data_IF_681420101585
#
_entry.id   IF_681420101585
#
_cell.length_a   1.000
_cell.length_b   1.000
_cell.length_c   1.000
_cell.angle_alpha   90.00
_cell.angle_beta   90.00
_cell.angle_gamma   90.00
#
_symmetry.space_group_name_H-M   'P 1'
#
loop_
_entity.id
_entity.type
_entity.pdbx_description
1 polymer ?
#
# COMPACT_ATOMS: atom_id res chain seq x y z
N UNK A 1 23.60 22.45 -83.53
CA UNK A 1 25.11 22.61 -83.30
C UNK A 1 25.13 22.26 -81.52
N UNK A 2 24.89 21.48 -80.62
CA UNK A 2 25.64 20.74 -80.14
C UNK A 2 25.66 19.92 -79.23
N UNK A 3 26.54 18.67 -78.67
CA UNK A 3 26.52 17.29 -78.98
C UNK A 3 26.13 17.23 -77.49
N UNK A 4 25.56 16.00 -77.27
CA UNK A 4 25.64 14.52 -76.40
C UNK A 4 25.90 14.51 -75.55
N UNK A 5 25.03 13.92 -74.28
CA UNK A 5 25.87 12.49 -73.87
C UNK A 5 25.00 11.85 -73.09
N UNK A 6 25.10 11.13 -74.28
CA UNK A 6 23.83 9.33 -73.33
C UNK A 6 24.55 8.72 -71.77
N UNK A 7 23.99 8.24 -71.24
CA UNK A 7 24.42 7.26 -69.98
C UNK A 7 22.84 6.24 -70.01
N UNK A 8 23.43 5.25 -70.89
CA UNK A 8 22.29 4.05 -70.32
C UNK A 8 23.06 3.21 -69.41
N UNK A 9 23.02 2.60 -68.28
CA UNK A 9 22.86 1.51 -68.20
C UNK A 9 21.80 0.89 -66.54
N UNK A 10 20.92 0.30 -67.55
CA UNK A 10 20.55 -1.17 -67.07
C UNK A 10 20.71 -2.09 -65.21
N UNK A 11 19.63 -1.65 -64.89
CA UNK A 11 18.67 -2.98 -64.86
C UNK A 11 19.16 -3.84 -63.15
N UNK A 12 18.01 -3.89 -62.46
CA UNK A 12 17.65 -5.13 -61.85
C UNK A 12 16.82 -4.85 -60.68
N UNK A 13 15.36 -5.78 -61.09
CA UNK A 13 14.01 -6.04 -60.28
C UNK A 13 14.59 -6.48 -58.91
N UNK A 14 13.94 -6.19 -58.17
CA UNK A 14 13.81 -7.40 -56.87
C UNK A 14 12.42 -7.05 -55.83
N UNK A 15 11.31 -7.42 -56.66
CA UNK A 15 9.58 -7.31 -55.61
C UNK A 15 10.61 -8.22 -53.95
N UNK A 16 9.96 -7.48 -53.14
CA UNK A 16 9.80 -8.39 -51.77
C UNK A 16 8.71 -7.71 -50.99
N UNK A 17 7.91 -8.20 -51.59
CA UNK A 17 6.68 -8.74 -50.43
C UNK A 17 6.83 -8.88 -49.34
N UNK A 18 7.21 -8.41 -48.20
CA UNK A 18 7.29 -8.98 -46.91
C UNK A 18 6.39 -8.41 -45.96
N UNK A 19 5.18 -8.67 -45.97
CA UNK A 19 4.42 -9.07 -45.00
C UNK A 19 4.85 -8.30 -43.37
N UNK A 20 4.16 -7.55 -42.75
CA UNK A 20 4.64 -6.81 -41.30
C UNK A 20 2.92 -7.30 -40.88
N UNK A 21 3.51 -8.78 -40.39
CA UNK A 21 2.73 -9.40 -39.82
C UNK A 21 1.88 -8.18 -38.29
N UNK A 22 0.80 -8.09 -38.27
CA UNK A 22 0.13 -7.17 -37.36
C UNK A 22 0.26 -7.65 -36.08
N UNK A 23 1.17 -7.24 -35.10
CA UNK A 23 1.08 -7.54 -33.73
C UNK A 23 0.13 -7.29 -33.38
N UNK A 24 -1.38 -8.64 -33.76
CA UNK A 24 -1.79 -8.29 -32.57
C UNK A 24 -1.49 -9.55 -31.47
N UNK A 25 -1.08 -8.58 -30.04
CA UNK A 25 -1.19 -8.82 -29.46
C UNK A 25 -2.51 -8.93 -28.87
N UNK A 26 -2.96 -10.13 -28.12
CA UNK A 26 -4.03 -9.94 -27.30
C UNK A 26 -4.09 -9.56 -26.15
N UNK A 27 -4.36 -7.89 -26.46
CA UNK A 27 -4.14 -7.42 -25.32
C UNK A 27 -5.30 -7.88 -24.33
N UNK A 28 -5.16 -8.78 -22.97
CA UNK A 28 -5.75 -8.58 -21.87
C UNK A 28 -6.13 -7.60 -21.64
N UNK A 29 -7.67 -7.62 -21.08
CA UNK A 29 -8.52 -6.40 -21.14
C UNK A 29 -7.75 -5.94 -19.85
N UNK A 30 -7.81 -5.04 -19.33
CA UNK A 30 -7.11 -4.33 -18.33
C UNK A 30 -7.92 -4.37 -17.23
N UNK A 31 -7.99 -5.31 -16.28
CA UNK A 31 -8.71 -5.57 -15.24
C UNK A 31 -8.96 -4.53 -14.52
N UNK A 32 -9.96 -3.59 -14.41
CA UNK A 32 -10.44 -2.73 -13.27
C UNK A 32 -9.70 -3.47 -12.01
N UNK A 33 -9.03 -2.47 -11.12
CA UNK A 33 -8.53 -3.64 -10.06
C UNK A 33 -9.91 -3.04 -9.00
N UNK A 34 -10.19 -4.04 -8.54
CA UNK A 34 -11.26 -3.26 -7.02
C UNK A 34 -10.91 -3.00 -5.85
N UNK A 35 -11.10 -2.07 -5.86
CA UNK A 35 -10.52 -1.02 -4.45
C UNK A 35 -11.68 -1.15 -3.11
N UNK A 36 -10.78 -1.70 -2.20
CA UNK A 36 -11.82 -2.12 -0.87
C UNK A 36 -10.96 -0.55 0.16
N UNK A 37 -11.77 -0.57 1.18
CA UNK A 37 -11.54 0.58 1.67
C UNK A 37 -11.81 -0.25 3.54
N UNK A 38 -10.97 -0.56 3.96
CA UNK A 38 -10.94 -1.61 4.77
C UNK A 38 -9.94 -1.13 6.15
N UNK A 39 -10.56 -1.76 7.39
CA UNK A 39 -10.43 -0.55 8.81
C UNK A 39 -8.94 -1.61 9.06
N UNK A 40 -9.16 -2.81 8.96
CA UNK A 40 -7.73 -4.16 9.26
C UNK A 40 -7.22 -5.04 7.47
N UNK A 41 -6.57 -5.46 7.96
CA UNK A 41 -5.78 -6.44 6.57
C UNK A 41 -6.56 -7.72 7.22
N UNK A 42 -7.16 -7.90 7.50
CA UNK A 42 -8.56 -9.59 7.88
C UNK A 42 -9.19 -8.66 7.49
N UNK A 43 -9.91 -8.03 7.32
CA UNK A 43 -11.32 -7.48 6.61
C UNK A 43 -11.65 -7.61 5.08
N UNK A 44 -10.93 -9.46 5.08
CA UNK A 44 -11.09 -9.39 3.57
C UNK A 44 -11.56 -11.06 3.17
N UNK A 45 -12.02 -11.41 2.29
CA UNK A 45 -12.65 -12.78 2.93
C UNK A 45 -11.46 -14.23 2.55
N UNK A 46 -10.47 -13.24 2.22
CA UNK A 46 -8.81 -14.72 1.71
C UNK A 46 -7.64 -14.35 2.67
N UNK A 47 -7.46 -13.58 3.71
CA UNK A 47 -6.61 -13.70 4.23
C UNK A 47 -7.61 -14.21 6.12
N UNK A 48 -6.49 -15.23 6.52
CA UNK A 48 -7.08 -15.23 7.63
C UNK A 48 -5.77 -15.23 8.73
N UNK A 49 -6.03 -14.06 9.63
CA UNK A 49 -5.56 -13.06 10.36
C UNK A 49 -5.42 -14.34 11.58
N UNK A 50 -3.62 -14.77 11.71
CA UNK A 50 -3.70 -15.63 13.19
C UNK A 50 -2.61 -15.21 13.84
N UNK A 51 -1.55 -13.77 13.63
CA UNK A 51 -0.38 -13.60 14.35
C UNK A 51 -0.44 -11.79 13.99
N UNK A 52 0.47 -11.26 14.93
CA UNK A 52 0.23 -9.58 14.66
C UNK A 52 -1.11 -8.83 15.75
N UNK A 53 -0.68 -7.50 16.27
CA UNK A 53 -2.41 -6.93 16.59
C UNK A 53 -1.92 -5.70 17.03
N UNK A 54 -1.07 -4.96 15.81
CA UNK A 54 -0.68 -3.70 15.41
C UNK A 54 -1.66 -2.86 15.40
N UNK A 55 -2.16 -1.17 16.28
CA UNK A 55 -3.30 -0.21 16.14
C UNK A 55 -2.50 1.01 15.83
N UNK A 56 -2.58 1.83 14.73
CA UNK A 56 -2.60 3.12 14.41
C UNK A 56 -3.92 3.91 14.38
N UNK A 57 -3.44 4.75 15.34
CA UNK A 57 -4.79 5.68 16.00
C UNK A 57 -4.56 6.74 15.20
N UNK A 58 -5.72 7.37 14.95
CA UNK A 58 -5.80 8.77 14.07
C UNK A 58 -5.50 9.73 15.46
N UNK A 59 -5.51 9.69 16.34
CA UNK A 59 -5.14 11.06 17.29
C UNK A 59 -4.04 10.33 18.17
N UNK A 60 -3.18 11.38 18.75
CA UNK A 60 -2.13 11.14 19.70
C UNK A 60 -2.38 10.48 20.78
N UNK A 61 -1.99 10.02 21.90
CA UNK A 61 -2.16 9.30 22.97
C UNK A 61 -2.98 10.19 23.88
N UNK A 62 -2.68 11.85 23.78
CA UNK A 62 -3.77 12.73 24.86
C UNK A 62 -4.77 12.85 24.61
N UNK A 63 -4.89 12.74 23.24
CA UNK A 63 -6.44 12.51 23.11
C UNK A 63 -7.08 11.64 22.18
N UNK A 64 -6.67 10.40 23.10
CA UNK A 64 -7.19 8.68 22.23
C UNK A 64 -7.89 8.47 23.56
N UNK A 65 -8.26 8.76 24.65
CA UNK A 65 -9.36 8.50 25.91
C UNK A 65 -9.58 9.32 26.74
N UNK A 66 -10.55 9.38 27.09
CA UNK A 66 -10.99 10.86 27.92
C UNK A 66 -11.17 9.70 29.56
N UNK A 67 -11.18 10.69 30.26
CA UNK A 67 -10.91 10.81 31.94
C UNK A 67 -11.74 9.56 32.28
N UNK A 68 -12.77 9.08 31.92
CA UNK A 68 -13.61 7.88 31.98
C UNK A 68 -12.64 6.20 31.44
N UNK A 69 -11.70 6.44 30.62
CA UNK A 69 -11.23 5.63 29.88
C UNK A 69 -11.99 4.81 28.52
N UNK A 70 -12.83 6.13 27.93
CA UNK A 70 -13.55 5.94 26.62
C UNK A 70 -12.73 5.93 25.78
N UNK A 71 -12.44 5.32 24.66
CA UNK A 71 -11.61 5.41 23.70
C UNK A 71 -12.45 6.26 22.63
N UNK A 72 -11.86 7.61 22.42
CA UNK A 72 -12.24 8.97 21.24
C UNK A 72 -11.72 8.75 20.20
N UNK A 73 -10.34 7.83 19.74
CA UNK A 73 -9.57 7.69 18.87
C UNK A 73 -10.67 6.75 18.08
N UNK A 74 -10.33 7.04 16.32
CA UNK A 74 -10.77 6.00 15.72
C UNK A 74 -8.90 4.93 15.64
N UNK A 75 -9.10 3.68 14.78
CA UNK A 75 -7.90 3.25 14.81
C UNK A 75 -8.00 2.21 13.53
N UNK A 76 -6.84 1.56 13.27
CA UNK A 76 -7.04 0.29 12.09
C UNK A 76 -5.91 -0.37 12.61
N UNK A 77 -6.39 -1.88 12.65
CA UNK A 77 -5.72 -2.85 12.90
C UNK A 77 -4.86 -3.56 11.65
N UNK A 78 -3.98 -4.04 12.13
CA UNK A 78 -2.91 -4.39 11.18
C UNK A 78 -2.17 -5.93 12.01
N UNK A 79 -2.48 -7.06 11.38
CA UNK A 79 -1.99 -8.57 11.72
C UNK A 79 -1.32 -8.99 10.75
N UNK A 80 -0.12 -7.70 10.31
CA UNK A 80 0.71 -8.22 9.09
C UNK A 80 1.48 -7.20 8.63
N UNK A 81 2.25 -7.95 7.81
CA UNK A 81 3.39 -6.81 6.85
C UNK A 81 2.26 -5.95 6.08
N UNK A 82 2.55 -4.65 5.89
CA UNK A 82 1.83 -3.95 5.29
C UNK A 82 2.83 -2.53 4.11
N UNK A 83 2.94 -3.50 2.95
CA UNK A 83 4.02 -2.17 1.94
C UNK A 83 3.25 -0.33 1.75
N UNK A 84 2.04 -0.44 2.10
CA UNK A 84 1.43 0.72 1.35
C UNK A 84 0.32 0.61 1.83
N UNK A 85 0.04 1.38 2.50
CA UNK A 85 -1.53 2.17 3.44
C UNK A 85 -2.36 2.75 2.23
N UNK A 86 -1.87 3.14 1.42
CA UNK A 86 -2.95 3.86 0.19
C UNK A 86 -2.92 2.58 -1.00
N UNK A 87 -2.37 1.49 -1.09
CA UNK A 87 -1.86 0.75 -2.16
C UNK A 87 -1.86 -0.92 -2.00
N UNK A 88 -1.54 -1.46 -1.40
CA UNK A 88 -0.96 -2.93 -1.16
C UNK A 88 -2.36 -3.41 -1.62
N UNK A 89 -1.48 -4.09 -2.88
CA UNK A 89 -2.37 -4.85 -3.93
C UNK A 89 -2.00 -6.15 -3.73
N UNK A 90 -2.83 -7.05 -4.25
CA UNK A 90 -3.15 -8.66 -3.86
C UNK A 90 -3.73 -9.61 -5.22
N UNK A 91 -3.13 -10.36 -5.96
CA UNK A 91 -3.83 -10.92 -7.20
C UNK A 91 -4.77 -12.15 -5.99
N UNK A 92 -5.72 -12.16 -6.64
CA UNK A 92 -6.76 -13.34 -6.12
C UNK A 92 -7.21 -13.88 -7.52
N UNK A 93 -6.90 -15.04 -7.95
CA UNK A 93 -6.93 -15.49 -9.23
C UNK A 93 -6.82 -14.51 -9.92
N UNK A 94 -7.38 -14.10 -11.28
CA UNK A 94 -7.15 -13.39 -12.27
C UNK A 94 -7.21 -12.13 -12.00
N UNK A 95 -7.89 -11.16 -10.30
CA UNK A 95 -8.41 -10.18 -10.53
C UNK A 95 -7.37 -9.25 -9.40
N UNK A 96 -6.95 -8.32 -9.77
CA UNK A 96 -6.16 -7.55 -8.64
C UNK A 96 -7.02 -6.69 -7.79
N UNK A 97 -6.57 -6.79 -6.69
CA UNK A 97 -7.64 -6.20 -5.33
C UNK A 97 -6.61 -4.58 -5.11
N UNK A 98 -7.15 -3.65 -4.70
CA UNK A 98 -6.11 -2.89 -3.96
C UNK A 98 -6.93 -2.32 -2.60
N UNK A 99 -6.43 -2.54 -1.74
CA UNK A 99 -6.62 -1.67 0.18
C UNK A 99 -5.98 -0.79 0.18
N UNK A 100 -7.10 0.17 0.83
CA UNK A 100 -6.91 1.40 1.09
C UNK A 100 -7.33 1.47 2.55
N UNK A 101 -6.48 1.36 3.83
CA UNK A 101 -6.75 1.50 5.10
C UNK A 101 -7.59 2.99 5.63
N UNK A 102 -8.31 2.89 6.32
CA UNK A 102 -9.07 3.69 7.22
C UNK A 102 -8.95 3.78 8.56
N UNK A 103 -8.56 4.48 9.34
CA UNK A 103 -9.36 4.33 10.49
C UNK A 103 -11.17 4.19 10.89
N UNK A 104 -11.57 3.01 11.69
CA UNK A 104 -12.63 2.32 12.16
C UNK A 104 -13.26 2.96 13.35
N UNK A 105 -13.80 1.77 13.58
CA UNK A 105 -14.77 2.04 15.30
C UNK A 105 -14.87 3.16 15.48
N UNK A 106 -15.85 3.74 15.19
CA UNK A 106 -16.55 4.99 14.72
C UNK A 106 -16.04 6.61 15.71
N UNK A 107 -15.10 6.46 16.31
CA UNK A 107 -13.73 7.47 17.02
C UNK A 107 -13.76 8.48 16.09
N UNK A 108 -12.98 9.80 16.84
CA UNK A 108 -11.84 10.86 15.85
C UNK A 108 -11.28 9.91 14.92
N UNK A 109 -11.84 10.71 13.40
CA UNK A 109 -10.94 10.14 11.93
C UNK A 109 -11.73 8.90 11.69
N UNK A 110 -12.72 8.40 11.91
CA UNK A 110 -13.28 7.39 11.61
C UNK A 110 -13.38 7.37 10.32
N UNK A 111 -12.82 6.62 9.22
CA UNK A 111 -13.34 6.99 7.73
C UNK A 111 -12.09 7.33 7.14
N UNK A 112 -11.38 8.15 7.70
CA UNK A 112 -9.78 9.18 7.27
C UNK A 112 -9.18 7.73 6.73
N UNK A 113 -8.04 8.09 5.79
CA UNK A 113 -7.15 7.27 5.46
C UNK A 113 -5.75 7.38 6.23
N UNK A 114 -5.49 5.93 6.86
CA UNK A 114 -4.43 5.24 7.53
C UNK A 114 -3.05 6.46 6.88
N UNK A 115 -2.83 6.30 5.58
CA UNK A 115 -1.68 7.06 5.17
C UNK A 115 -1.70 8.69 5.38
N UNK A 116 -0.25 9.26 6.12
CA UNK A 116 -0.41 10.46 6.74
C UNK A 116 -1.43 10.78 7.12
N UNK A 117 -1.51 10.32 8.14
CA UNK A 117 -2.99 10.69 9.50
C UNK A 117 -2.53 9.67 10.85
N UNK A 118 -2.04 8.59 10.78
CA UNK A 118 -1.78 8.25 12.33
C UNK A 118 -1.01 8.95 13.31
N UNK A 119 -1.52 9.16 14.23
CA UNK A 119 -0.20 9.78 15.11
C UNK A 119 0.26 9.09 16.89
N UNK A 120 -0.47 7.98 16.72
CA UNK A 120 0.01 6.87 18.03
C UNK A 120 -0.03 5.52 17.55
N UNK A 121 0.55 4.52 18.13
CA UNK A 121 0.55 3.35 18.05
C UNK A 121 0.14 2.48 19.30
N UNK A 122 -0.79 1.49 19.33
CA UNK A 122 -0.78 0.16 20.04
C UNK A 122 -0.09 -1.02 19.38
N UNK A 123 0.61 -1.46 19.93
CA UNK A 123 1.06 -2.99 19.53
C UNK A 123 0.50 -3.58 21.14
N UNK A 124 -0.69 -4.48 20.25
CA UNK A 124 -1.27 -5.10 21.00
C UNK A 124 -0.60 -6.66 21.00
N UNK A 125 0.02 -7.09 20.12
CA UNK A 125 0.67 -8.26 19.76
C UNK A 125 1.14 -9.02 20.76
N UNK A 126 1.14 -10.41 20.99
CA UNK A 126 1.64 -11.17 22.23
C UNK A 126 3.39 -11.26 22.26
N UNK A 127 3.82 -11.32 20.63
CA UNK A 127 4.86 -12.07 20.92
C UNK A 127 5.87 -10.96 19.54
N UNK A 128 5.04 -10.00 18.98
CA UNK A 128 5.60 -9.64 17.25
C UNK A 128 5.86 -8.11 18.13
N UNK A 129 6.87 -7.10 17.28
CA UNK A 129 7.35 -6.02 17.31
C UNK A 129 6.88 -5.56 16.11
N UNK A 130 7.19 -4.06 15.75
CA UNK A 130 6.39 -3.88 14.60
C UNK A 130 7.38 -2.66 14.41
N UNK A 131 7.64 -2.23 13.20
CA UNK A 131 8.52 -0.76 12.65
C UNK A 131 7.30 -0.21 11.93
N UNK A 132 6.94 1.24 11.89
CA UNK A 132 6.16 2.11 11.38
C UNK A 132 7.64 3.14 10.96
N UNK A 133 6.75 3.36 9.33
CA UNK A 133 7.76 4.10 8.28
C UNK A 133 7.28 5.17 7.93
N UNK A 134 8.11 6.20 7.14
CA UNK A 134 7.68 7.12 6.88
C UNK A 134 7.31 7.29 5.27
N UNK A 135 7.72 6.44 4.38
CA UNK A 135 7.15 6.06 3.24
C UNK A 135 6.92 4.62 3.07
N UNK A 136 6.45 4.43 1.67
CA UNK A 136 5.99 2.80 1.61
C UNK A 136 6.85 2.21 1.23
N UNK A 137 6.72 1.08 1.16
CA UNK A 137 7.90 0.13 1.12
C UNK A 137 9.23 0.38 2.26
N UNK A 138 8.40 0.29 3.37
CA UNK A 138 9.37 0.09 4.62
C UNK A 138 10.47 1.08 4.50
N UNK A 139 10.77 2.24 3.92
CA UNK A 139 11.55 2.97 4.07
C UNK A 139 11.25 4.56 4.34
N UNK A 140 12.59 5.15 4.00
CA UNK A 140 12.97 6.54 5.02
C UNK A 140 13.02 6.23 6.55
N UNK A 141 12.99 7.54 7.32
CA UNK A 141 12.49 7.36 8.85
C UNK A 141 11.63 6.54 9.21
N UNK A 142 11.59 5.59 10.42
CA UNK A 142 11.31 4.65 10.88
C UNK A 142 11.22 4.50 12.18
N UNK A 143 10.05 4.15 13.27
CA UNK A 143 10.45 4.15 15.01
C UNK A 143 9.78 2.17 15.06
N UNK A 144 10.55 1.77 16.35
CA UNK A 144 10.37 0.59 16.08
C UNK A 144 9.53 0.45 17.56
N UNK A 145 8.32 -0.52 17.71
CA UNK A 145 7.27 -0.31 18.73
C UNK A 145 7.37 -2.12 19.13
N UNK A 146 7.67 -2.29 20.55
CA UNK A 146 8.01 -3.43 21.11
C UNK A 146 6.57 -4.08 21.17
N UNK A 147 6.35 -5.61 21.32
CA UNK A 147 5.39 -6.31 21.61
C UNK A 147 4.44 -5.97 23.22
N UNK A 148 3.59 -6.58 23.34
CA UNK A 148 2.83 -6.36 24.38
C UNK A 148 3.01 -7.09 25.50
N UNK A 149 3.56 -6.71 27.14
CA UNK A 149 4.26 -7.36 28.23
C UNK A 149 2.56 -8.14 28.51
N UNK A 150 2.75 -9.70 28.85
CA UNK A 150 1.46 -10.36 29.56
C UNK A 150 -0.27 -9.71 29.24
N UNK A 151 -0.51 -8.47 29.44
CA UNK A 151 -1.63 -8.34 28.95
C UNK A 151 -1.66 -6.60 29.01
N UNK A 152 -1.08 -5.83 28.78
CA UNK A 152 -0.84 -4.31 28.49
C UNK A 152 -0.34 -4.08 26.99
N UNK A 153 -1.19 -3.80 26.28
CA UNK A 153 -1.08 -3.09 24.88
C UNK A 153 0.62 -2.07 24.81
N UNK A 154 1.35 -2.43 24.21
CA UNK A 154 2.46 -1.50 24.36
C UNK A 154 1.84 0.46 23.26
N UNK A 155 1.62 1.59 24.33
CA UNK A 155 1.16 2.81 23.81
C UNK A 155 2.42 3.77 23.70
N UNK A 156 2.38 4.35 22.30
CA UNK A 156 3.85 5.31 22.55
C UNK A 156 2.85 6.36 20.89
N UNK A 157 3.41 7.49 21.30
CA UNK A 157 3.12 8.35 20.17
C UNK A 157 4.15 7.98 19.14
N UNK A 158 3.69 8.53 17.42
CA UNK A 158 4.37 8.07 16.64
C UNK A 158 5.77 9.51 16.99
N UNK A 159 6.86 9.89 16.66
CA UNK A 159 7.79 10.84 16.89
C UNK A 159 7.09 11.75 15.85
N UNK A 160 7.90 13.15 15.93
CA UNK A 160 7.47 14.05 15.34
C UNK A 160 7.43 13.82 13.53
N UNK A 161 8.68 13.27 13.15
CA UNK A 161 8.76 12.85 11.93
C UNK A 161 7.69 12.06 11.27
N UNK A 162 7.71 10.93 12.27
CA UNK A 162 5.97 9.88 11.56
C UNK A 162 5.20 10.47 11.91
N UNK A 163 4.38 11.45 12.77
CA UNK A 163 3.30 11.36 13.21
C UNK A 163 2.47 12.13 11.83
N UNK A 164 1.30 11.76 11.57
CA UNK A 164 0.98 12.36 10.07
C UNK A 164 1.60 12.33 8.62
N UNK A 165 2.34 11.40 9.23
CA UNK A 165 3.54 10.98 7.82
C UNK A 165 3.72 9.81 7.82
N UNK A 166 2.94 8.73 8.47
CA UNK A 166 3.44 7.33 8.51
C UNK A 166 2.86 7.00 6.70
N UNK A 167 3.43 5.36 6.14
CA UNK A 167 2.82 5.12 5.15
C UNK A 167 3.01 3.35 5.17
N UNK A 168 3.76 2.68 5.55
CA UNK A 168 3.82 1.72 5.70
C UNK A 168 4.59 0.94 7.08
N UNK A 169 4.40 -0.29 7.47
CA UNK A 169 4.67 -0.89 8.47
C UNK A 169 5.20 -2.57 8.81
N UNK A 170 6.17 -2.85 9.22
CA UNK A 170 5.95 -4.63 9.45
C UNK A 170 6.89 -4.97 10.45
N UNK A 171 6.62 -6.74 10.81
CA UNK A 171 6.76 -7.16 12.01
C UNK A 171 8.21 -6.61 11.95
N UNK A 172 9.16 -6.53 13.22
CA UNK A 172 10.35 -6.35 13.57
C UNK A 172 11.10 -7.33 14.58
#
# INVERSE_FOLDING_TARGET
MKDRLAGKRLAAAATALAAGAALLFNATPAQAATTFYVSDNCDVPWINCSEGDLHLNYNSMEYAVDSSGKLLTSYASFYGDVYDYAGTSQYQGSTLYTYVYVFGNGGNGNGQRVKNNAASVWNCAPADNYRVYYNSGYLGHSQYFQHAYAYDCYWADLDSTLKNENASEHFA
#
